data_IF_834066504502
#
_entry.id   IF_834066504502
#
_cell.length_a   1.000
_cell.length_b   1.000
_cell.length_c   1.000
_cell.angle_alpha   90.00
_cell.angle_beta   90.00
_cell.angle_gamma   90.00
#
_symmetry.space_group_name_H-M   'P 1'
#
loop_
_entity.id
_entity.type
_entity.pdbx_description
1 polymer ?
#
# COMPACT_ATOMS: atom_id res chain seq x y z
N UNK A 1 -9.05 9.83 7.25
CA UNK A 1 -7.71 10.84 7.24
C UNK A 1 -8.71 11.89 8.06
N UNK A 2 -7.69 11.80 9.31
CA UNK A 2 -8.05 13.50 10.11
C UNK A 2 -6.43 13.76 10.30
N UNK A 3 -6.60 14.84 10.42
CA UNK A 3 -5.43 15.47 10.95
C UNK A 3 -4.71 16.24 12.48
N UNK A 4 -3.62 15.90 13.05
CA UNK A 4 -3.53 16.53 14.60
C UNK A 4 -2.18 17.00 14.49
N UNK A 5 -1.86 17.65 15.44
CA UNK A 5 -0.87 18.51 15.83
C UNK A 5 -0.23 17.39 16.43
N UNK A 6 1.36 17.16 16.19
CA UNK A 6 2.49 16.36 17.08
C UNK A 6 3.38 17.56 17.66
N UNK A 7 4.40 17.08 18.63
CA UNK A 7 5.15 18.03 19.02
C UNK A 7 6.45 16.86 18.26
N UNK A 8 6.99 17.23 17.07
CA UNK A 8 8.03 16.76 16.32
C UNK A 8 9.60 17.49 16.43
N UNK A 9 10.62 17.02 16.83
CA UNK A 9 11.70 17.48 17.47
C UNK A 9 11.59 19.48 17.97
N UNK A 10 10.55 18.95 19.29
CA UNK A 10 10.39 20.16 20.24
C UNK A 10 9.79 21.58 19.06
N UNK A 11 9.09 21.18 17.91
CA UNK A 11 8.16 21.58 17.25
C UNK A 11 6.31 21.35 16.84
N UNK A 12 5.76 22.44 17.25
CA UNK A 12 4.54 21.48 16.50
C UNK A 12 4.25 21.69 15.09
N UNK A 13 4.14 20.57 14.62
CA UNK A 13 4.28 19.91 13.34
C UNK A 13 2.50 19.00 12.62
N UNK A 14 2.31 18.91 11.88
CA UNK A 14 0.95 18.64 11.38
C UNK A 14 0.98 17.19 10.60
N UNK A 15 0.09 16.37 11.52
CA UNK A 15 0.34 14.96 10.92
C UNK A 15 -0.87 14.72 10.41
N UNK A 16 -0.91 13.25 9.08
CA UNK A 16 -2.10 12.99 8.76
C UNK A 16 -2.30 11.36 9.78
N UNK A 17 -3.47 11.46 10.49
CA UNK A 17 -4.25 9.85 10.44
C UNK A 17 -4.85 8.90 10.03
N UNK A 18 -4.79 8.46 9.57
CA UNK A 18 -5.32 7.34 8.37
C UNK A 18 -6.14 6.37 9.28
N UNK A 19 -7.13 5.55 9.14
CA UNK A 19 -8.08 4.42 9.51
C UNK A 19 -7.69 3.46 9.18
N UNK A 20 -6.82 3.27 8.48
CA UNK A 20 -5.94 1.56 8.55
C UNK A 20 -5.04 2.30 7.11
N UNK A 21 -4.15 0.87 6.62
CA UNK A 21 -3.31 0.66 5.60
C UNK A 21 -3.55 0.58 4.10
N UNK A 22 -5.14 0.29 4.12
CA UNK A 22 -5.98 0.03 2.73
C UNK A 22 -5.77 2.04 2.61
N UNK A 23 -6.62 1.92 3.66
CA UNK A 23 -6.93 4.08 3.06
C UNK A 23 -5.49 4.62 2.63
N UNK A 24 -4.51 4.76 3.88
CA UNK A 24 -3.33 4.85 2.76
C UNK A 24 -3.15 4.89 1.76
N UNK A 25 -2.48 3.26 1.49
CA UNK A 25 -1.90 3.55 0.66
C UNK A 25 -3.13 3.86 -1.12
N UNK A 26 -4.01 3.66 -0.97
CA UNK A 26 -5.11 3.82 -1.99
C UNK A 26 -4.94 5.51 -1.93
N UNK A 27 -4.48 6.41 -0.94
CA UNK A 27 -4.47 7.72 -1.48
C UNK A 27 -3.29 8.34 -1.86
N UNK A 28 -2.17 7.49 -1.78
CA UNK A 28 -0.60 7.88 -1.48
C UNK A 28 -0.16 7.37 -3.20
N UNK A 29 -1.00 7.37 -4.27
CA UNK A 29 -0.78 6.76 -5.56
C UNK A 29 -0.42 5.35 -5.66
N UNK A 30 -0.44 4.92 -6.81
CA UNK A 30 -0.17 3.92 -7.02
C UNK A 30 0.71 2.74 -6.89
N UNK A 31 0.68 1.80 -6.05
CA UNK A 31 1.83 0.56 -5.94
C UNK A 31 2.66 0.59 -7.00
N UNK A 32 3.62 1.08 -7.22
CA UNK A 32 4.65 0.45 -8.18
C UNK A 32 5.71 -0.50 -7.51
N UNK A 33 4.60 -2.19 -8.14
CA UNK A 33 5.20 -3.16 -7.67
C UNK A 33 4.87 -4.02 -8.79
N UNK A 34 6.17 -4.72 -9.06
CA UNK A 34 6.55 -5.84 -9.59
C UNK A 34 7.04 -6.94 -9.60
N UNK A 35 6.54 -8.40 -10.37
CA UNK A 35 6.80 -9.02 -9.48
C UNK A 35 7.44 -10.38 -11.47
N UNK A 36 8.25 -11.41 -10.76
CA UNK A 36 8.64 -12.09 -12.26
C UNK A 36 7.44 -12.84 -13.17
N UNK A 37 7.83 -12.85 -14.03
CA UNK A 37 6.90 -13.31 -14.94
C UNK A 37 7.23 -15.05 -14.69
N UNK A 38 5.97 -15.51 -14.60
CA UNK A 38 5.64 -16.71 -14.40
C UNK A 38 4.30 -17.62 -15.20
N UNK A 39 4.94 -17.78 -16.39
CA UNK A 39 4.24 -18.55 -17.21
C UNK A 39 3.35 -19.76 -16.88
N UNK A 40 2.15 -19.85 -17.76
CA UNK A 40 0.71 -20.22 -17.29
C UNK A 40 0.27 -19.16 -16.36
N UNK A 41 0.21 -18.60 -16.21
CA UNK A 41 -0.56 -17.34 -15.23
C UNK A 41 -1.88 -17.03 -16.04
N UNK A 42 -2.61 -16.10 -15.90
CA UNK A 42 -3.74 -15.11 -16.69
C UNK A 42 -2.91 -14.52 -17.15
N UNK A 43 -3.43 -13.25 -17.98
CA UNK A 43 -3.27 -12.01 -18.38
C UNK A 43 -2.85 -10.80 -17.26
N UNK A 44 -3.93 -10.99 -16.51
CA UNK A 44 -4.20 -10.21 -15.12
C UNK A 44 -4.81 -11.49 -14.43
N UNK A 45 -3.67 -11.02 -12.86
CA UNK A 45 -3.85 -12.23 -11.65
C UNK A 45 -3.89 -11.42 -10.82
N UNK A 46 -4.24 -11.87 -9.93
CA UNK A 46 -4.47 -11.06 -8.28
C UNK A 46 -3.17 -11.52 -7.63
N UNK A 47 -2.64 -10.82 -7.05
CA UNK A 47 -1.60 -11.25 -5.89
C UNK A 47 -2.03 -10.14 -4.59
N UNK A 48 -1.39 -10.93 -3.71
CA UNK A 48 -0.98 -10.76 -2.29
C UNK A 48 -0.23 -9.23 -1.91
N UNK A 49 -0.31 -8.35 -1.17
CA UNK A 49 0.42 -7.43 -0.83
C UNK A 49 0.38 -6.91 0.47
N UNK A 50 1.35 -6.84 1.24
CA UNK A 50 1.65 -6.25 2.87
C UNK A 50 2.93 -4.83 2.68
N UNK A 51 2.16 -4.07 3.72
CA UNK A 51 3.20 -2.90 3.82
C UNK A 51 4.76 -3.39 4.50
N UNK A 52 4.66 -4.50 5.03
CA UNK A 52 6.55 -5.63 5.30
C UNK A 52 6.94 -5.35 4.22
N UNK A 53 6.24 -6.04 2.88
CA UNK A 53 7.17 -6.50 1.82
C UNK A 53 7.70 -5.45 1.12
N UNK A 54 7.16 -4.09 1.20
CA UNK A 54 7.78 -2.57 1.00
C UNK A 54 8.12 -1.46 1.82
N UNK A 55 8.48 -2.33 2.90
CA UNK A 55 9.24 -1.84 4.11
C UNK A 55 10.02 -0.72 4.27
N UNK A 56 10.79 -0.40 3.39
CA UNK A 56 11.85 0.55 2.62
C UNK A 56 11.08 1.92 2.12
N UNK A 57 9.64 1.53 1.49
CA UNK A 57 9.16 2.88 1.30
C UNK A 57 8.46 3.19 2.27
N UNK A 58 7.47 2.78 3.08
CA UNK A 58 7.10 3.35 4.74
C UNK A 58 7.42 3.15 5.47
N UNK A 59 8.93 2.62 5.48
CA UNK A 59 9.78 2.83 7.26
C UNK A 59 11.19 3.54 7.23
N UNK A 60 11.80 3.93 5.59
CA UNK A 60 12.50 4.28 5.41
C UNK A 60 13.91 3.24 5.37
N UNK A 61 15.15 3.59 5.45
CA UNK A 61 16.27 2.77 5.31
C UNK A 61 16.74 2.46 7.06
N UNK A 62 16.37 3.22 8.14
CA UNK A 62 16.10 3.03 9.44
C UNK A 62 14.98 2.43 10.41
N UNK A 63 14.17 1.76 10.20
CA UNK A 63 13.20 1.29 10.79
C UNK A 63 13.23 1.33 12.45
N UNK A 64 14.11 1.67 12.95
CA UNK A 64 14.47 1.85 14.23
C UNK A 64 14.80 3.32 14.89
N UNK A 65 15.15 4.18 13.84
CA UNK A 65 15.52 6.14 14.11
C UNK A 65 14.57 6.40 14.95
N UNK A 66 13.19 6.16 14.24
CA UNK A 66 12.03 7.46 14.64
C UNK A 66 10.57 6.59 14.22
N UNK A 67 10.76 5.21 14.25
CA UNK A 67 9.14 4.75 14.82
C UNK A 67 8.15 5.64 15.37
N UNK A 68 7.93 6.29 15.49
CA UNK A 68 7.20 7.35 16.19
C UNK A 68 6.08 6.82 16.33
N UNK A 69 5.63 5.71 17.39
CA UNK A 69 4.66 5.61 17.78
C UNK A 69 3.67 6.68 18.51
N UNK A 70 2.27 6.72 18.33
CA UNK A 70 1.66 7.43 18.89
C UNK A 70 0.06 6.84 19.64
N UNK A 71 -0.09 6.99 20.88
CA UNK A 71 -1.47 7.10 21.12
C UNK A 71 -2.23 8.08 20.92
N UNK A 72 -3.50 8.05 20.85
CA UNK A 72 -4.84 8.57 20.26
C UNK A 72 -6.34 8.27 20.76
N UNK A 73 -6.27 8.30 22.16
CA UNK A 73 -8.05 7.48 22.21
C UNK A 73 -7.72 6.02 22.91
N UNK A 74 -6.51 5.76 23.17
CA UNK A 74 -6.22 4.58 23.65
C UNK A 74 -5.91 3.48 22.58
N UNK A 75 -5.76 3.90 21.10
CA UNK A 75 -5.51 2.67 20.03
C UNK A 75 -4.27 3.57 19.67
N UNK A 76 -3.33 2.76 19.58
CA UNK A 76 -1.71 2.72 19.31
C UNK A 76 -2.16 2.77 17.98
N UNK A 77 -0.81 3.85 17.27
CA UNK A 77 -0.67 4.09 16.01
C UNK A 77 0.75 4.14 15.54
N UNK A 78 1.24 3.60 14.49
CA UNK A 78 2.38 3.89 13.84
C UNK A 78 2.90 4.90 12.39
N UNK A 79 4.01 5.81 13.17
CA UNK A 79 3.84 5.97 11.89
C UNK A 79 4.54 5.31 10.52
N UNK A 80 4.18 6.08 9.53
CA UNK A 80 4.36 5.58 7.64
C UNK A 80 4.74 6.55 7.29
N UNK A 81 5.60 6.79 6.05
CA UNK A 81 6.08 7.94 5.29
C UNK A 81 6.20 7.09 4.06
N UNK A 82 5.63 7.79 3.00
CA UNK A 82 6.28 7.73 1.87
C UNK A 82 7.28 8.99 1.58
N UNK A 83 8.07 9.42 1.06
CA UNK A 83 9.62 10.11 0.97
C UNK A 83 9.56 10.96 2.32
N UNK A 84 10.67 11.91 2.45
CA UNK A 84 11.12 12.47 3.87
C UNK A 84 10.39 13.56 4.50
N UNK A 85 9.24 14.01 3.70
CA UNK A 85 8.69 15.14 4.16
C UNK A 85 7.31 14.98 5.18
N UNK A 86 6.80 13.27 4.58
CA UNK A 86 5.38 12.95 4.92
C UNK A 86 5.74 12.74 6.15
N UNK A 87 4.14 13.03 7.46
CA UNK A 87 4.63 12.43 8.44
C UNK A 87 2.78 12.02 9.12
N UNK A 88 2.63 10.63 8.49
CA UNK A 88 1.50 10.11 8.45
C UNK A 88 1.56 8.93 9.61
N UNK A 89 0.71 8.35 10.02
CA UNK A 89 0.16 7.42 10.56
C UNK A 89 -0.63 6.59 10.29
N UNK A 90 -0.52 5.27 10.42
CA UNK A 90 -1.82 4.26 10.88
C UNK A 90 -1.99 3.57 12.24
N UNK A 91 -3.35 3.10 12.30
CA UNK A 91 -3.31 1.65 13.47
C UNK A 91 -2.54 0.57 13.59
N UNK A 92 -1.63 0.86 14.24
CA UNK A 92 -0.41 -0.10 14.31
C UNK A 92 -1.18 -2.06 14.21
N UNK A 93 -1.84 -2.16 14.30
CA UNK A 93 -2.84 -3.65 14.15
C UNK A 93 -2.53 -3.58 12.48
N UNK A 94 -3.67 -2.47 11.82
CA UNK A 94 -3.25 -2.35 10.41
C UNK A 94 -2.05 -2.57 9.48
N UNK A 95 -1.41 -2.59 10.06
CA UNK A 95 0.66 -2.89 9.21
C UNK A 95 0.29 -4.44 9.41
N UNK A 96 -0.48 -5.24 9.73
CA UNK A 96 -0.81 -6.55 9.38
C UNK A 96 -2.03 -7.23 8.05
N UNK A 97 -2.33 -6.25 7.91
CA UNK A 97 -3.25 -6.24 7.05
C UNK A 97 -2.90 -6.88 5.29
N UNK A 98 -3.29 -7.98 5.20
CA UNK A 98 -2.81 -8.22 3.53
C UNK A 98 -4.05 -7.55 2.95
N UNK A 99 -3.69 -6.54 1.74
CA UNK A 99 -4.21 -6.12 0.65
C UNK A 99 -4.28 -6.81 -0.76
N UNK A 100 -4.97 -6.82 -1.43
CA UNK A 100 -4.94 -6.75 -2.66
C UNK A 100 -4.50 -6.17 -3.98
N UNK A 101 -3.59 -6.70 -4.86
CA UNK A 101 -3.17 -5.88 -6.49
C UNK A 101 -3.43 -6.57 -7.64
N UNK A 102 -3.91 -6.06 -9.05
CA UNK A 102 -3.89 -6.87 -9.36
C UNK A 102 -2.52 -6.59 -10.68
N UNK A 103 -1.77 -7.53 -11.11
CA UNK A 103 -0.35 -7.92 -11.66
C UNK A 103 -1.38 -7.72 -13.34
N UNK A 104 -0.84 -7.08 -14.26
CA UNK A 104 -0.98 -7.26 -15.88
C UNK A 104 0.63 -7.98 -15.95
N UNK A 105 0.22 -9.29 -17.14
CA UNK A 105 1.76 -9.82 -17.38
C UNK A 105 1.76 -9.05 -18.76
N UNK A 106 2.90 -8.65 -18.93
CA UNK A 106 3.55 -8.27 -19.97
C UNK A 106 4.29 -9.58 -20.81
N UNK A 107 3.60 -9.90 -21.95
CA UNK A 107 4.85 -10.99 -22.66
C UNK A 107 5.81 -10.42 -23.67
N UNK A 108 5.42 -9.23 -23.86
CA UNK A 108 6.99 -8.39 -25.04
C UNK A 108 8.13 -8.19 -23.58
N UNK A 109 7.90 -7.96 -22.34
CA UNK A 109 9.11 -7.52 -21.72
C UNK A 109 9.51 -8.54 -20.97
N UNK A 110 8.43 -9.91 -21.02
CA UNK A 110 8.36 -10.79 -19.54
C UNK A 110 8.54 -10.36 -18.69
N UNK A 111 8.03 -9.43 -18.28
CA UNK A 111 7.75 -9.11 -16.58
C UNK A 111 6.15 -8.84 -16.07
N UNK A 112 6.22 -9.01 -14.92
CA UNK A 112 4.09 -8.91 -14.43
C UNK A 112 4.39 -7.27 -13.76
N UNK A 113 3.39 -6.27 -13.78
CA UNK A 113 3.62 -5.26 -12.94
C UNK A 113 2.23 -4.56 -12.68
N UNK A 114 2.24 -4.41 -11.22
CA UNK A 114 0.84 -4.18 -10.83
C UNK A 114 0.62 -3.01 -12.01
N UNK A 115 -1.61 -3.16 -11.75
CA UNK A 115 -2.29 -2.05 -12.78
C UNK A 115 -2.13 -0.76 -11.37
N UNK A 116 -1.59 -0.52 -10.50
CA UNK A 116 -2.17 0.52 -9.60
C UNK A 116 -2.87 0.27 -8.70
N UNK A 117 -3.99 -0.50 -8.65
CA UNK A 117 -5.29 -0.59 -8.13
C UNK A 117 -4.98 -1.64 -6.62
N UNK A 118 -5.43 -1.06 -5.84
CA UNK A 118 -5.26 -1.94 -4.60
C UNK A 118 -6.53 -2.35 -3.67
N UNK A 119 -6.50 -3.40 -3.42
CA UNK A 119 -8.35 -3.62 -2.61
C UNK A 119 -8.10 -4.43 -1.53
N UNK A 120 -8.91 -4.37 -0.30
CA UNK A 120 -9.26 -4.87 0.51
C UNK A 120 -8.99 -6.26 0.67
N UNK A 121 -10.16 -6.25 0.02
CA UNK A 121 -10.35 -7.99 -0.13
C UNK A 121 -10.09 -8.68 -1.67
N UNK A 122 -9.95 -10.02 -1.39
CA UNK A 122 -9.71 -11.17 -3.05
C UNK A 122 -10.44 -11.03 -3.95
N UNK A 123 -12.03 -10.95 -3.50
CA UNK A 123 -13.23 -11.49 -4.22
C UNK A 123 -13.17 -9.69 -5.07
N UNK A 124 -13.00 -8.61 -4.64
CA UNK A 124 -13.02 -7.39 -4.98
C UNK A 124 -12.15 -7.14 -6.35
N UNK A 125 -11.01 -8.05 -5.95
CA UNK A 125 -9.69 -7.45 -6.66
C UNK A 125 -9.87 -8.29 -8.04
N UNK A 126 -10.46 -9.78 -7.66
CA UNK A 126 -10.79 -11.26 -8.75
C UNK A 126 -11.64 -10.70 -9.73
N UNK A 127 -13.15 -9.95 -9.29
CA UNK A 127 -13.69 -9.60 -10.22
C UNK A 127 -13.34 -8.47 -10.96
N UNK A 128 -12.15 -7.67 -10.55
CA UNK A 128 -11.91 -6.84 -11.46
C UNK A 128 -10.77 -7.29 -12.19
N UNK A 129 -9.93 -8.19 -12.16
CA UNK A 129 -9.05 -8.77 -12.83
C UNK A 129 -9.72 -9.41 -14.24
N UNK A 130 -10.80 -10.16 -13.73
CA UNK A 130 -11.53 -10.63 -14.61
C UNK A 130 -12.58 -9.71 -15.69
N UNK A 131 -12.83 -8.22 -15.06
CA UNK A 131 -13.36 -7.27 -16.28
C UNK A 131 -12.04 -6.66 -17.18
N UNK A 132 -11.18 -7.12 -16.59
CA UNK A 132 -9.45 -6.37 -17.46
C UNK A 132 -9.89 -7.42 -18.63
N UNK A 133 -9.61 -9.08 -18.25
CA UNK A 133 -9.54 -9.96 -19.09
C UNK A 133 -11.15 -9.61 -20.33
N UNK A 134 -11.95 -9.10 -20.02
CA UNK A 134 -12.83 -9.15 -20.50
C UNK A 134 -12.86 -7.82 -21.77
N UNK A 135 -12.33 -6.88 -21.41
CA UNK A 135 -12.23 -5.71 -22.27
C UNK A 135 -10.73 -5.93 -23.13
N UNK A 136 -10.06 -6.53 -23.11
CA UNK A 136 -8.84 -7.04 -23.81
C UNK A 136 -9.12 -7.64 -24.71
N UNK A 137 -10.22 -8.72 -24.47
CA UNK A 137 -10.83 -9.40 -25.92
C UNK A 137 -12.07 -8.81 -26.59
N UNK A 138 -12.02 -7.49 -27.11
CA UNK A 138 -12.90 -6.79 -27.51
C UNK A 138 -12.09 -5.96 -28.41
N UNK A 139 -10.79 -6.10 -28.36
CA UNK A 139 -10.13 -5.19 -29.93
C UNK A 139 -9.86 -6.21 -31.26
#
# INVERSE_FOLDING_TARGET
>A
MKNINIIYYGKVKQANIYESMFEYVKSSAPVDCETDYIEGLPEYFVGEWEAATDSVAFFGYDPMKDAGEIEIDGQSYTRISRGEDEISYVPTDSLSETLYVIYHRNHNTRSCSCTGEIFQTKEEAEKRANELVGKSGLS
#
